data_IF_748999860461
#
_entry.id   IF_748999860461
#
_cell.length_a   1.000
_cell.length_b   1.000
_cell.length_c   1.000
_cell.angle_alpha   90.00
_cell.angle_beta   90.00
_cell.angle_gamma   90.00
#
_symmetry.space_group_name_H-M   'P 1'
#
loop_
_entity.id
_entity.type
_entity.pdbx_description
1 polymer ?
#
# COMPACT_ATOMS: atom_id res chain seq x y z
N UNK A 1 0.14 33.63 -18.75
CA UNK A 1 1.48 33.65 -17.43
C UNK A 1 0.71 33.02 -16.28
N UNK A 2 0.42 34.43 -15.72
CA UNK A 2 -0.09 34.41 -14.60
C UNK A 2 -1.24 33.35 -14.07
N UNK A 3 -1.90 32.57 -15.06
CA UNK A 3 -2.99 31.86 -15.19
C UNK A 3 -2.23 30.12 -14.69
N UNK A 4 -0.94 30.18 -15.20
CA UNK A 4 -0.38 28.62 -15.35
C UNK A 4 0.60 28.42 -14.03
N UNK A 5 1.27 29.86 -13.44
CA UNK A 5 1.82 29.85 -12.10
C UNK A 5 0.57 29.30 -10.90
N UNK A 6 -0.35 29.70 -11.15
CA UNK A 6 -1.87 29.89 -10.05
C UNK A 6 -2.00 28.34 -9.66
N UNK A 7 -1.92 27.74 -11.12
CA UNK A 7 -2.37 26.37 -11.02
C UNK A 7 -1.35 25.21 -10.38
N UNK A 8 0.20 25.75 -10.34
CA UNK A 8 0.63 24.94 -9.80
C UNK A 8 0.83 24.87 -8.43
N UNK A 9 0.57 26.55 -7.63
CA UNK A 9 0.90 26.02 -6.57
C UNK A 9 -0.71 25.63 -5.84
N UNK A 10 -1.84 25.61 -6.46
CA UNK A 10 -2.86 24.93 -6.10
C UNK A 10 -3.16 23.20 -5.67
N UNK A 11 -1.87 22.90 -6.57
CA UNK A 11 -1.69 21.49 -6.70
C UNK A 11 -0.68 21.44 -5.28
N UNK A 12 -0.34 21.87 -4.51
CA UNK A 12 0.43 21.53 -3.04
C UNK A 12 -0.34 21.47 -2.46
N UNK A 13 -1.82 21.59 -2.39
CA UNK A 13 -2.76 20.88 -1.30
C UNK A 13 -4.09 19.81 -2.08
N UNK A 14 -3.54 18.50 -2.20
CA UNK A 14 -3.99 17.76 -2.38
C UNK A 14 -3.97 17.00 -0.77
N UNK A 15 -5.39 17.29 -0.78
CA UNK A 15 -6.19 16.37 0.12
C UNK A 15 -5.50 14.54 -0.58
N UNK A 16 -5.29 14.72 0.65
CA UNK A 16 -5.40 12.61 0.81
C UNK A 16 -6.67 12.29 1.03
N UNK A 17 -7.22 12.46 -0.38
CA UNK A 17 -8.09 11.58 -0.99
C UNK A 17 -7.95 10.14 -0.84
N UNK A 18 -7.80 9.56 0.40
CA UNK A 18 -7.67 7.89 0.24
C UNK A 18 -8.59 7.16 -0.27
N UNK A 19 -7.87 6.78 -1.75
CA UNK A 19 -8.68 6.38 -3.01
C UNK A 19 -8.11 4.90 -2.61
N UNK A 20 -9.95 4.73 -2.72
CA UNK A 20 -10.11 3.32 -2.30
C UNK A 20 -10.12 2.41 -3.71
N UNK A 21 -9.15 1.41 -3.83
CA UNK A 21 -9.38 0.96 -5.23
C UNK A 21 -9.69 -0.27 -4.90
N UNK A 22 -10.66 -0.75 -5.70
CA UNK A 22 -11.72 -1.78 -5.16
C UNK A 22 -11.91 -2.22 -6.25
N UNK A 23 -12.28 -3.89 -6.02
CA UNK A 23 -12.62 -4.65 -7.34
C UNK A 23 -13.65 -4.68 -7.70
N UNK A 24 -14.18 -4.99 -8.93
CA UNK A 24 -15.86 -4.81 -9.13
C UNK A 24 -15.70 -5.94 -10.76
N UNK A 25 -16.90 -6.80 -10.73
CA UNK A 25 -17.60 -7.53 -11.33
C UNK A 25 -18.30 -7.09 -11.73
N UNK A 26 -18.71 -6.87 -13.08
CA UNK A 26 -20.07 -7.19 -14.20
C UNK A 26 -21.06 -8.13 -14.95
N UNK A 27 -21.77 -8.52 -14.24
CA UNK A 27 -22.39 -9.88 -15.17
C UNK A 27 -23.78 -9.26 -15.33
N UNK A 28 -24.45 -10.04 -16.49
CA UNK A 28 -26.10 -10.11 -16.89
C UNK A 28 -26.36 -9.73 -18.09
N UNK A 29 -25.87 -8.93 -18.53
CA UNK A 29 -26.27 -8.32 -19.85
C UNK A 29 -24.94 -7.80 -21.14
N UNK A 30 -25.10 -7.33 -22.54
CA UNK A 30 -23.97 -7.44 -23.35
C UNK A 30 -22.82 -7.00 -22.85
N UNK A 31 -21.74 -8.20 -23.29
CA UNK A 31 -20.22 -7.42 -22.86
C UNK A 31 -20.04 -6.04 -23.56
N UNK A 32 -19.68 -5.29 -22.83
CA UNK A 32 -19.02 -3.99 -23.19
C UNK A 32 -18.48 -3.94 -24.30
N UNK A 33 -18.93 -2.84 -25.31
CA UNK A 33 -18.26 -2.35 -26.58
C UNK A 33 -16.62 -1.29 -26.30
N UNK A 34 -16.50 -1.12 -24.95
CA UNK A 34 -15.07 -0.65 -24.72
C UNK A 34 -14.82 -1.24 -23.51
N UNK A 35 -13.62 -2.44 -23.67
CA UNK A 35 -12.91 -2.92 -22.45
C UNK A 35 -11.21 -2.08 -22.20
N UNK A 36 -11.43 -0.91 -21.06
CA UNK A 36 -10.37 0.25 -20.98
C UNK A 36 -9.27 -1.39 -20.80
N UNK A 37 -8.17 -0.13 -21.17
CA UNK A 37 -6.65 -0.94 -21.16
C UNK A 37 -6.04 -0.83 -20.34
N UNK A 38 -6.62 -0.12 -18.95
CA UNK A 38 -5.82 0.53 -18.00
C UNK A 38 -6.10 -0.70 -16.99
N UNK A 39 -5.17 -0.59 -15.72
CA UNK A 39 -5.68 -1.23 -14.59
C UNK A 39 -6.23 -0.67 -13.67
N UNK A 40 -6.75 0.76 -13.93
CA UNK A 40 -7.30 1.37 -12.91
C UNK A 40 -8.34 2.62 -13.61
N UNK A 41 -9.73 2.31 -12.64
CA UNK A 41 -10.55 3.41 -13.42
C UNK A 41 -11.03 3.91 -12.52
N UNK A 42 -11.24 5.35 -12.78
CA UNK A 42 -11.77 6.45 -11.66
C UNK A 42 -13.84 6.49 -11.62
N UNK A 43 -14.35 6.46 -10.86
CA UNK A 43 -15.66 6.30 -10.71
C UNK A 43 -16.60 7.03 -11.92
N UNK A 44 -16.22 8.18 -12.14
CA UNK A 44 -16.98 8.58 -13.81
C UNK A 44 -16.66 7.68 -14.76
N UNK A 45 -15.12 7.15 -14.85
CA UNK A 45 -15.32 6.38 -16.02
C UNK A 45 -16.02 4.71 -15.66
N UNK A 46 -16.05 4.57 -14.96
CA UNK A 46 -16.53 3.37 -14.26
C UNK A 46 -18.26 3.35 -14.70
N UNK A 47 -18.81 4.59 -14.15
CA UNK A 47 -19.96 4.83 -14.67
C UNK A 47 -20.35 4.87 -16.06
N UNK A 48 -19.98 5.82 -16.88
CA UNK A 48 -19.54 5.68 -18.13
C UNK A 48 -19.97 3.87 -18.72
N UNK A 49 -19.19 3.52 -18.33
CA UNK A 49 -19.30 1.37 -18.34
C UNK A 49 -20.21 1.36 -18.48
N UNK A 50 -20.69 1.29 -17.00
CA UNK A 50 -22.46 0.94 -16.38
C UNK A 50 -23.49 1.44 -17.17
N UNK A 51 -23.11 2.76 -17.18
CA UNK A 51 -24.03 3.10 -18.35
C UNK A 51 -24.47 2.59 -19.85
N UNK A 52 -23.57 2.41 -20.26
CA UNK A 52 -23.08 1.52 -21.97
C UNK A 52 -23.71 0.31 -21.91
N UNK A 53 -23.85 -0.41 -20.69
CA UNK A 53 -24.57 -1.64 -20.60
C UNK A 53 -26.51 -1.33 -20.10
N UNK A 54 -26.66 -0.58 -19.74
CA UNK A 54 -27.94 -0.33 -19.00
C UNK A 54 -28.90 0.35 -19.48
N UNK A 55 -29.98 0.43 -20.09
CA UNK A 55 -30.95 0.80 -20.82
C UNK A 55 -32.29 1.33 -19.85
N UNK A 56 -33.08 2.22 -19.90
CA UNK A 56 -34.11 2.38 -19.44
C UNK A 56 -35.14 1.56 -18.64
N UNK A 57 -35.09 0.30 -19.39
CA UNK A 57 -35.73 -0.89 -17.96
C UNK A 57 -34.98 -1.83 -17.42
N UNK A 58 -33.57 -1.78 -17.70
CA UNK A 58 -32.77 -2.42 -17.04
C UNK A 58 -32.28 -2.23 -15.78
N UNK A 59 -32.54 -3.21 -14.55
CA UNK A 59 -32.44 -3.46 -13.21
C UNK A 59 -30.87 -3.68 -12.77
N UNK A 60 -30.77 -2.58 -12.22
CA UNK A 60 -28.51 -2.80 -11.67
C UNK A 60 -29.37 -3.23 -10.41
N UNK A 61 -28.63 -4.33 -10.33
CA UNK A 61 -27.96 -5.49 -8.90
C UNK A 61 -26.75 -4.96 -8.58
N UNK A 62 -26.85 -4.39 -7.52
CA UNK A 62 -25.42 -4.24 -6.90
C UNK A 62 -25.54 -4.97 -5.42
N UNK A 63 -24.38 -6.10 -5.17
CA UNK A 63 -24.12 -6.73 -4.44
C UNK A 63 -22.80 -6.35 -3.57
N UNK A 64 -22.42 -5.87 -2.38
CA UNK A 64 -21.56 -5.12 -1.64
C UNK A 64 -21.35 -5.69 -0.37
N UNK A 65 -20.03 -6.38 -0.47
CA UNK A 65 -19.33 -6.96 0.79
C UNK A 65 -18.72 -5.99 1.80
N UNK A 66 -18.36 -5.67 3.16
CA UNK A 66 -17.99 -4.56 3.67
C UNK A 66 -16.39 -4.40 3.82
N UNK A 67 -15.70 -5.72 3.13
CA UNK A 67 -13.99 -5.75 2.92
C UNK A 67 -13.97 -6.56 1.55
N UNK A 68 -13.60 -6.12 0.29
CA UNK A 68 -12.86 -7.07 -0.56
C UNK A 68 -11.24 -6.55 -1.51
N UNK A 69 -10.68 -7.26 -1.61
CA UNK A 69 -9.66 -7.01 -2.68
C UNK A 69 -9.25 -8.27 -3.32
N UNK A 70 -8.35 -7.76 -4.55
CA UNK A 70 -7.75 -8.61 -5.23
C UNK A 70 -7.24 -9.94 -4.85
N UNK A 71 -6.54 -9.47 -3.66
CA UNK A 71 -5.82 -10.59 -2.73
C UNK A 71 -6.83 -11.66 -2.36
N UNK A 72 -7.95 -11.52 -1.96
CA UNK A 72 -9.06 -12.22 -1.80
C UNK A 72 -9.56 -13.33 -2.34
N UNK A 73 -9.91 -12.84 -3.48
CA UNK A 73 -10.68 -13.19 -4.92
C UNK A 73 -9.58 -14.70 -5.32
N UNK A 74 -7.65 -14.15 -4.96
CA UNK A 74 -6.87 -14.75 -5.24
C UNK A 74 -6.47 -16.08 -4.19
N UNK A 75 -7.08 -15.59 -3.37
CA UNK A 75 -6.41 -16.55 -1.99
C UNK A 75 -7.86 -17.60 -1.17
N UNK A 76 -8.51 -17.18 -1.73
CA UNK A 76 -9.58 -17.84 -1.20
C UNK A 76 -9.88 -19.10 -1.49
N UNK A 77 -9.30 -20.07 -0.70
CA UNK A 77 -9.84 -21.23 -1.22
C UNK A 77 -10.33 -22.44 -0.16
N UNK A 78 -11.13 -22.74 -0.59
CA UNK A 78 -11.68 -24.30 0.50
C UNK A 78 -11.23 -25.19 -0.34
N UNK A 79 -10.65 -25.75 0.86
CA UNK A 79 -10.48 -27.70 0.57
C UNK A 79 -9.96 -27.58 -1.16
N UNK A 80 -9.13 -26.58 -1.95
CA UNK A 80 -8.23 -26.37 -3.11
C UNK A 80 -9.41 -25.93 -4.17
N UNK A 81 -10.72 -25.51 -3.80
CA UNK A 81 -11.74 -25.59 -4.86
C UNK A 81 -11.57 -23.64 -4.45
N UNK A 82 -11.78 -22.56 -5.26
CA UNK A 82 -12.43 -21.34 -5.05
C UNK A 82 -13.73 -20.85 -4.19
N UNK A 83 -13.29 -20.25 -3.27
CA UNK A 83 -15.20 -19.58 -2.42
C UNK A 83 -15.84 -19.55 -3.12
N UNK A 84 -15.80 -18.39 -3.92
CA UNK A 84 -16.64 -18.01 -5.36
C UNK A 84 -16.80 -18.97 -6.66
N UNK A 85 -17.41 -20.11 -6.33
CA UNK A 85 -17.58 -21.16 -7.43
C UNK A 85 -19.01 -20.63 -8.29
N UNK A 86 -19.77 -19.98 -8.09
CA UNK A 86 -20.64 -19.41 -8.65
C UNK A 86 -20.69 -18.36 -9.54
N UNK A 87 -19.71 -17.68 -9.07
CA UNK A 87 -18.79 -16.51 -9.65
C UNK A 87 -18.18 -16.76 -11.00
N UNK A 88 -16.92 -17.84 -10.43
CA UNK A 88 -16.36 -18.42 -11.48
C UNK A 88 -17.10 -18.76 -12.76
N UNK A 89 -18.53 -19.50 -12.38
CA UNK A 89 -19.06 -20.55 -13.40
C UNK A 89 -19.71 -19.24 -14.46
N UNK A 90 -19.82 -18.36 -14.25
CA UNK A 90 -20.61 -17.01 -15.06
C UNK A 90 -19.31 -16.59 -16.48
N UNK A 91 -19.96 -17.32 -17.54
CA UNK A 91 -18.85 -17.00 -18.93
C UNK A 91 -19.24 -15.44 -18.94
N UNK A 92 -19.96 -14.58 -19.39
CA UNK A 92 -19.55 -13.45 -19.80
C UNK A 92 -19.90 -12.49 -18.56
N UNK A 93 -19.13 -12.04 -17.82
CA UNK A 93 -18.54 -11.06 -16.78
C UNK A 93 -16.93 -10.00 -17.44
N UNK A 94 -17.27 -8.76 -16.45
CA UNK A 94 -16.02 -8.04 -16.91
C UNK A 94 -15.51 -7.86 -15.68
N UNK A 95 -14.22 -7.67 -15.58
CA UNK A 95 -13.76 -7.91 -14.02
C UNK A 95 -12.65 -6.28 -14.54
N UNK A 96 -12.96 -5.43 -13.54
CA UNK A 96 -12.14 -4.55 -13.21
C UNK A 96 -11.31 -4.85 -11.59
N UNK A 97 -9.54 -4.43 -12.15
CA UNK A 97 -9.08 -4.68 -10.70
C UNK A 97 -9.20 -3.60 -9.69
N UNK A 98 -8.84 -2.72 -9.97
CA UNK A 98 -9.05 -1.15 -9.26
C UNK A 98 -10.54 -0.18 -9.58
N UNK A 99 -11.17 0.42 -9.09
CA UNK A 99 -12.07 1.66 -9.08
C UNK A 99 -12.14 2.01 -8.11
N UNK A 100 -11.99 3.25 -8.33
CA UNK A 100 -12.35 4.49 -7.31
C UNK A 100 -13.24 4.66 -6.75
N UNK A 101 -14.09 4.11 -5.84
CA UNK A 101 -15.15 4.61 -5.13
C UNK A 101 -16.41 3.88 -6.00
N UNK A 102 -16.28 3.08 -6.34
CA UNK A 102 -17.38 2.53 -7.38
C UNK A 102 -18.96 2.17 -6.20
N UNK A 103 -18.78 2.67 -5.35
CA UNK A 103 -20.41 2.73 -4.49
C UNK A 103 -20.61 3.82 -4.35
N UNK A 104 -20.14 4.86 -4.09
CA UNK A 104 -20.50 6.49 -4.71
C UNK A 104 -20.75 6.61 -5.74
N UNK A 105 -19.72 6.36 -7.18
CA UNK A 105 -20.13 6.00 -8.10
C UNK A 105 -21.62 6.16 -8.38
N UNK A 106 -22.05 4.49 -8.38
CA UNK A 106 -23.11 4.23 -8.22
C UNK A 106 -24.46 5.28 -7.48
N UNK A 107 -24.47 5.26 -6.14
CA UNK A 107 -25.26 6.06 -6.04
C UNK A 107 -25.53 7.59 -6.29
N UNK A 108 -24.30 8.21 -6.76
CA UNK A 108 -24.55 9.68 -7.32
C UNK A 108 -25.09 9.68 -8.54
N UNK A 109 -25.02 8.58 -9.30
CA UNK A 109 -25.39 8.75 -10.67
C UNK A 109 -27.02 8.11 -10.25
N UNK A 110 -27.76 7.60 -10.02
CA UNK A 110 -28.50 7.04 -9.78
C UNK A 110 -29.75 8.04 -8.48
N UNK A 111 -30.57 8.32 -8.96
CA UNK A 111 -31.58 9.77 -7.77
C UNK A 111 -32.57 8.67 -6.72
N UNK A 112 -31.97 9.31 -5.56
CA UNK A 112 -32.50 8.61 -3.98
C UNK A 112 -33.77 7.54 -4.02
N UNK A 113 -35.18 8.00 -5.33
CA UNK A 113 -36.35 7.83 -5.06
C UNK A 113 -35.83 6.55 -5.86
N UNK A 114 -35.06 6.27 -6.58
CA UNK A 114 -34.90 4.75 -7.61
C UNK A 114 -34.20 3.70 -6.88
N UNK A 115 -33.56 3.86 -6.05
CA UNK A 115 -32.56 3.06 -5.02
C UNK A 115 -33.16 2.40 -4.23
N UNK A 116 -33.13 1.29 -4.16
CA UNK A 116 -33.69 0.17 -2.70
C UNK A 116 -32.21 -0.34 -2.39
N UNK A 117 -31.99 -0.20 -1.04
CA UNK A 117 -31.27 -0.98 0.13
C UNK A 117 -31.67 -1.88 0.91
N UNK A 118 -30.70 -3.09 0.75
CA UNK A 118 -31.61 -5.10 1.45
C UNK A 118 -29.81 -5.06 2.32
N UNK A 119 -30.11 -5.27 3.39
CA UNK A 119 -28.79 -5.90 4.33
C UNK A 119 -29.12 -7.35 4.80
N UNK A 120 -28.46 -8.48 5.03
CA UNK A 120 -28.34 -9.42 5.69
C UNK A 120 -28.85 -9.22 7.37
N UNK A 121 -29.85 -10.35 7.67
CA UNK A 121 -30.96 -10.29 8.72
C UNK A 121 -29.57 -11.12 9.77
N UNK A 122 -29.61 -11.03 11.32
CA UNK A 122 -28.31 -11.85 11.93
C UNK A 122 -28.67 -13.52 11.83
N UNK A 123 -29.92 -13.94 10.95
CA UNK A 123 -29.84 -15.30 10.45
C UNK A 123 -29.26 -15.51 9.10
N UNK A 124 -28.63 -14.92 8.75
CA UNK A 124 -27.90 -14.70 7.23
C UNK A 124 -29.32 -14.76 6.25
N UNK A 125 -30.35 -14.83 6.22
CA UNK A 125 -31.60 -13.92 5.50
C UNK A 125 -31.45 -13.00 5.38
N UNK A 126 -32.35 -12.51 3.94
CA UNK A 126 -32.65 -11.10 3.75
C UNK A 126 -33.40 -10.40 4.86
N UNK A 127 -32.97 -9.18 5.33
CA UNK A 127 -33.28 -8.20 6.46
C UNK A 127 -35.24 -7.99 5.84
N UNK A 128 -35.29 -8.00 4.46
CA UNK A 128 -37.05 -7.69 3.81
C UNK A 128 -37.16 -8.89 2.64
N UNK A 129 -38.16 -8.79 2.38
CA UNK A 129 -38.35 -10.31 1.47
C UNK A 129 -37.79 -9.28 0.42
N UNK A 130 -37.39 -9.57 -0.65
CA UNK A 130 -37.35 -9.19 -1.98
C UNK A 130 -38.43 -8.75 -3.00
N UNK A 131 -39.03 -7.91 -2.45
CA UNK A 131 -40.19 -7.15 -3.25
C UNK A 131 -40.07 -5.76 -4.29
N UNK A 132 -39.76 -6.34 -5.47
CA UNK A 132 -39.12 -5.32 -6.33
C UNK A 132 -40.76 -4.39 -7.14
N UNK A 133 -40.63 -2.90 -6.22
CA UNK A 133 -41.36 -2.15 -6.84
C UNK A 133 -41.05 -1.57 -7.81
N UNK A 134 -41.86 -1.35 -8.63
CA UNK A 134 -41.16 -1.41 -10.56
C UNK A 134 -40.80 -0.27 -11.30
N UNK A 135 -40.79 0.63 -9.46
CA UNK A 135 -40.22 1.75 -10.30
C UNK A 135 -37.83 2.16 -9.72
N UNK A 136 -37.68 0.94 -8.92
CA UNK A 136 -36.72 1.18 -8.58
C UNK A 136 -35.80 0.43 -10.16
N UNK A 137 -34.55 1.32 -10.09
CA UNK A 137 -33.57 1.26 -11.13
C UNK A 137 -32.16 0.58 -10.37
N UNK A 138 -31.93 0.87 -9.78
CA UNK A 138 -30.93 -0.22 -8.73
C UNK A 138 -30.80 -0.54 -7.36
N UNK A 139 -30.64 -1.69 -7.10
CA UNK A 139 -30.82 -2.37 -5.57
C UNK A 139 -29.22 -2.87 -5.21
N UNK A 140 -28.90 -2.06 -4.29
CA UNK A 140 -28.13 -2.75 -3.11
C UNK A 140 -28.14 -3.38 -2.39
N UNK A 141 -27.51 -4.05 -2.26
CA UNK A 141 -27.60 -5.81 -1.24
C UNK A 141 -26.50 -6.20 -0.47
N UNK A 142 -26.82 -5.19 0.46
CA UNK A 142 -25.13 -5.34 1.84
C UNK A 142 -25.26 -6.77 1.97
N UNK A 143 -23.68 -7.78 2.24
CA UNK A 143 -23.94 -9.01 2.51
C UNK A 143 -22.87 -8.94 3.48
N UNK A 144 -23.33 -7.63 5.18
CA UNK A 144 -22.61 -7.86 5.66
C UNK A 144 -23.21 -8.94 6.71
N UNK A 145 -23.02 -9.89 7.67
CA UNK A 145 -23.10 -10.62 8.67
C UNK A 145 -22.46 -10.27 9.45
N UNK A 146 -23.58 -10.25 10.83
CA UNK A 146 -22.90 -9.69 11.85
C UNK A 146 -22.31 -10.87 12.94
N UNK A 147 -22.15 -11.91 12.70
CA UNK A 147 -21.43 -12.77 13.20
C UNK A 147 -20.00 -13.24 12.17
N UNK A 148 -19.99 -13.59 10.65
CA UNK A 148 -18.72 -13.49 10.01
C UNK A 148 -18.25 -12.79 9.15
N UNK A 149 -17.96 -11.97 9.31
CA UNK A 149 -18.03 -10.57 7.88
C UNK A 149 -16.92 -10.78 6.73
N UNK A 150 -16.65 -11.89 6.48
CA UNK A 150 -15.17 -12.94 5.58
C UNK A 150 -16.16 -14.16 4.73
N UNK A 151 -17.04 -14.80 5.18
CA UNK A 151 -17.43 -15.96 4.64
C UNK A 151 -18.28 -15.55 3.26
N UNK A 152 -16.77 -15.79 2.26
CA UNK A 152 -16.94 -15.60 1.17
C UNK A 152 -17.90 -16.75 0.16
N UNK A 153 -17.83 -18.04 0.55
CA UNK A 153 -18.32 -19.05 0.25
C UNK A 153 -19.54 -19.02 0.20
N UNK A 154 -20.24 -18.69 1.65
CA UNK A 154 -22.10 -18.33 2.23
C UNK A 154 -22.36 -17.38 1.12
N UNK A 155 -21.61 -16.32 1.20
CA UNK A 155 -22.21 -15.27 0.35
C UNK A 155 -22.19 -15.43 -1.18
N UNK A 156 -21.09 -16.42 -2.03
CA UNK A 156 -21.41 -16.79 -3.23
C UNK A 156 -22.56 -17.57 -3.67
N UNK A 157 -22.91 -18.15 -2.92
CA UNK A 157 -24.20 -19.25 -2.62
C UNK A 157 -25.40 -17.83 -2.81
N UNK A 158 -25.43 -17.19 -1.62
CA UNK A 158 -26.70 -16.05 -1.63
C UNK A 158 -26.49 -15.12 -3.01
N UNK A 159 -25.32 -14.85 -3.66
CA UNK A 159 -25.72 -13.71 -3.84
C UNK A 159 -25.93 -15.15 -5.80
N UNK A 160 -26.34 -15.83 -6.23
CA UNK A 160 -26.47 -17.17 -7.04
C UNK A 160 -27.96 -17.01 -6.58
N UNK A 161 -28.24 -17.67 -5.67
CA UNK A 161 -29.79 -17.75 -5.36
C UNK A 161 -30.62 -16.52 -5.98
N UNK A 162 -29.76 -15.33 -5.24
CA UNK A 162 -30.59 -14.03 -4.96
C UNK A 162 -30.83 -13.52 -7.14
N UNK A 163 -29.65 -13.71 -7.66
CA UNK A 163 -29.48 -13.49 -8.48
C UNK A 163 -30.43 -14.23 -9.67
N UNK A 164 -30.75 -15.47 -9.68
CA UNK A 164 -31.55 -16.68 -10.21
C UNK A 164 -33.22 -16.01 -10.11
N UNK A 165 -33.20 -16.10 -8.44
CA UNK A 165 -34.66 -15.40 -8.44
C UNK A 165 -35.24 -13.91 -9.33
N UNK A 166 -34.15 -13.01 -9.29
CA UNK A 166 -34.38 -11.59 -9.88
C UNK A 166 -34.61 -11.60 -11.40
N UNK A 167 -33.48 -12.34 -12.01
CA UNK A 167 -33.61 -13.21 -13.19
C UNK A 167 -35.29 -13.88 -13.98
N UNK A 168 -35.63 -14.37 -12.79
CA UNK A 168 -36.77 -15.23 -13.25
C UNK A 168 -38.07 -13.91 -12.89
N UNK A 169 -37.89 -13.09 -12.29
CA UNK A 169 -38.90 -11.74 -12.68
C UNK A 169 -38.74 -10.88 -13.21
N UNK A 170 -37.33 -10.89 -13.85
CA UNK A 170 -36.88 -9.47 -14.91
C UNK A 170 -35.84 -9.96 -15.83
N UNK A 171 -36.38 -9.72 -17.25
CA UNK A 171 -35.33 -9.92 -18.26
C UNK A 171 -34.32 -9.19 -18.54
N UNK A 172 -34.23 -7.90 -17.80
CA UNK A 172 -33.04 -7.04 -18.34
C UNK A 172 -32.40 -6.86 -16.75
N UNK A 173 -31.31 -7.33 -16.57
CA UNK A 173 -30.98 -7.67 -15.32
C UNK A 173 -29.26 -7.59 -15.69
N UNK A 174 -28.62 -6.23 -14.95
CA UNK A 174 -27.32 -6.35 -14.86
C UNK A 174 -26.86 -6.58 -12.85
N UNK A 175 -25.78 -6.88 -12.74
CA UNK A 175 -25.34 -7.55 -11.47
C UNK A 175 -23.87 -6.79 -11.55
N UNK A 176 -23.49 -6.58 -10.15
CA UNK A 176 -22.52 -5.67 -9.75
C UNK A 176 -22.38 -6.07 -8.34
N UNK A 177 -20.86 -6.36 -7.98
CA UNK A 177 -20.23 -7.34 -7.12
C UNK A 177 -19.08 -6.28 -6.68
N UNK A 178 -19.09 -5.54 -5.86
CA UNK A 178 -17.88 -5.03 -5.17
C UNK A 178 -18.00 -5.04 -3.54
N UNK A 179 -16.94 -4.05 -2.92
CA UNK A 179 -16.90 -3.77 -1.55
C UNK A 179 -17.58 -2.39 -1.23
N UNK A 180 -17.67 -2.04 0.29
CA UNK A 180 -17.17 -0.88 0.95
C UNK A 180 -15.58 -0.74 0.55
N UNK A 181 -14.69 -0.96 1.54
CA UNK A 181 -13.61 -0.70 1.66
C UNK A 181 -12.56 -1.72 1.01
N UNK A 182 -11.53 -1.69 1.16
CA UNK A 182 -10.17 -2.71 0.95
C UNK A 182 -10.07 -3.86 1.66
N UNK A 183 -9.69 -4.77 1.91
CA UNK A 183 -9.71 -6.03 2.63
C UNK A 183 -7.96 -5.70 2.95
N UNK A 184 -7.43 -5.81 1.71
CA UNK A 184 -5.93 -5.23 1.45
C UNK A 184 -5.60 -3.80 1.38
N UNK A 185 -5.04 -3.42 2.18
CA UNK A 185 -4.02 -1.96 1.54
C UNK A 185 -2.13 -2.01 1.14
N UNK A 186 -1.85 -1.91 0.15
CA UNK A 186 -0.73 -1.76 0.00
C UNK A 186 0.13 -0.97 0.57
N UNK A 187 -0.60 0.00 1.32
CA UNK A 187 -0.07 1.11 2.14
C UNK A 187 0.91 0.48 3.32
N UNK A 188 -0.18 -0.75 3.82
CA UNK A 188 0.96 -2.10 4.68
C UNK A 188 1.81 -2.53 3.92
N UNK A 189 3.44 -2.33 4.49
CA UNK A 189 4.72 -3.21 3.42
C UNK A 189 4.31 -4.68 4.23
N UNK A 190 4.20 -5.32 2.73
CA UNK A 190 3.30 -7.04 2.29
C UNK A 190 4.67 -7.53 2.65
N UNK A 191 4.66 -8.20 4.34
CA UNK A 191 5.36 -9.31 4.37
C UNK A 191 5.56 -10.32 3.48
N UNK A 192 6.45 -10.49 3.13
CA UNK A 192 6.48 -11.62 1.87
C UNK A 192 7.00 -13.35 2.71
N UNK A 193 6.12 -13.71 3.28
CA UNK A 193 6.18 -15.19 3.33
C UNK A 193 6.70 -16.03 2.46
N UNK A 194 8.02 -16.65 2.54
CA UNK A 194 8.27 -17.50 1.31
C UNK A 194 7.42 -18.85 1.94
N UNK A 195 7.30 -19.64 1.06
CA UNK A 195 6.06 -20.75 1.16
C UNK A 195 8.10 -21.42 1.44
N UNK A 196 8.28 -22.39 2.23
CA UNK A 196 8.97 -23.32 2.45
C UNK A 196 8.95 -24.69 1.61
N UNK A 197 9.28 -25.02 0.66
CA UNK A 197 9.59 -26.49 -0.40
C UNK A 197 10.92 -26.84 -0.05
N UNK A 198 10.42 -27.80 0.64
CA UNK A 198 11.19 -29.09 0.81
C UNK A 198 12.48 -29.36 0.13
N UNK A 199 13.86 -28.80 1.06
CA UNK A 199 15.00 -29.20 0.25
C UNK A 199 15.59 -30.24 -1.45
N UNK A 200 15.47 -29.34 -2.25
CA UNK A 200 16.16 -30.09 -3.13
C UNK A 200 17.43 -29.28 -4.03
N UNK A 201 18.86 -29.04 -3.54
CA UNK A 201 19.84 -28.63 -4.16
C UNK A 201 19.91 -28.21 -5.57
N UNK A 202 19.62 -26.83 -5.87
CA UNK A 202 20.59 -26.29 -6.95
C UNK A 202 20.82 -24.75 -6.99
N UNK A 203 22.14 -23.97 -6.78
CA UNK A 203 23.00 -23.48 -6.96
C UNK A 203 22.36 -21.83 -7.48
N UNK A 204 21.57 -20.95 -7.71
CA UNK A 204 21.46 -19.96 -8.53
C UNK A 204 21.34 -18.52 -7.26
N UNK A 205 21.75 -17.48 -7.78
CA UNK A 205 21.87 -16.28 -6.66
C UNK A 205 20.79 -15.67 -6.29
N UNK A 206 20.66 -15.63 -5.11
CA UNK A 206 19.94 -15.03 -4.03
C UNK A 206 20.47 -13.35 -4.09
N UNK A 207 19.56 -12.19 -4.24
CA UNK A 207 20.17 -11.19 -3.41
C UNK A 207 19.93 -11.04 -1.46
N UNK A 208 21.19 -10.98 -1.60
CA UNK A 208 21.52 -10.02 0.17
C UNK A 208 20.55 -10.32 1.24
N UNK A 209 20.22 -11.38 1.22
CA UNK A 209 19.29 -11.92 2.53
C UNK A 209 20.15 -13.05 2.87
N UNK A 210 21.41 -13.55 2.62
CA UNK A 210 21.91 -14.53 2.77
C UNK A 210 23.16 -14.57 3.18
N UNK A 211 23.48 -13.13 3.52
CA UNK A 211 24.63 -12.95 4.72
C UNK A 211 24.54 -12.91 6.36
N UNK A 212 23.54 -13.07 6.84
CA UNK A 212 23.28 -13.55 8.10
C UNK A 212 23.12 -15.11 8.92
N UNK A 213 23.88 -15.89 7.88
CA UNK A 213 24.15 -17.26 8.94
C UNK A 213 25.86 -17.17 8.78
N UNK A 214 26.82 -16.32 8.45
CA UNK A 214 28.11 -16.25 8.63
C UNK A 214 28.67 -15.53 9.51
N UNK A 215 27.74 -14.69 9.98
CA UNK A 215 27.87 -13.69 11.02
C UNK A 215 27.72 -13.98 12.47
N UNK A 216 27.86 -15.10 12.83
CA UNK A 216 27.96 -15.53 14.19
C UNK A 216 27.79 -14.49 15.00
N UNK A 217 26.85 -13.98 16.23
CA UNK A 217 27.33 -13.28 17.10
C UNK A 217 25.63 -13.05 17.42
N UNK A 218 24.90 -13.65 17.76
CA UNK A 218 23.09 -13.58 18.40
C UNK A 218 23.59 -13.11 19.86
N UNK A 219 24.01 -11.94 20.21
CA UNK A 219 24.35 -11.74 21.94
C UNK A 219 23.43 -11.82 23.05
N UNK A 220 22.33 -11.85 22.53
CA UNK A 220 20.99 -11.46 23.50
C UNK A 220 20.55 -12.93 24.13
N UNK A 221 20.80 -12.84 25.49
CA UNK A 221 19.55 -14.27 26.54
C UNK A 221 18.60 -13.44 27.38
N UNK A 222 18.38 -12.19 26.46
CA UNK A 222 16.90 -11.62 27.29
C UNK A 222 15.96 -11.85 26.34
N UNK A 223 14.76 -12.73 26.57
CA UNK A 223 13.74 -12.71 25.39
C UNK A 223 12.92 -11.45 25.54
N UNK A 224 13.09 -9.98 25.97
CA UNK A 224 12.80 -8.66 25.57
C UNK A 224 13.52 -7.86 24.98
N UNK A 225 14.79 -7.70 24.63
CA UNK A 225 15.34 -7.51 23.27
C UNK A 225 16.65 -8.11 23.01
N UNK A 226 16.27 -8.15 21.55
CA UNK A 226 17.44 -9.02 20.74
C UNK A 226 18.83 -7.87 20.17
N UNK A 227 20.21 -8.21 20.30
CA UNK A 227 20.73 -7.82 19.69
C UNK A 227 22.35 -8.24 18.59
N UNK A 228 22.06 -8.36 17.94
CA UNK A 228 23.41 -8.93 16.84
C UNK A 228 24.51 -7.80 16.48
N UNK A 229 25.72 -8.30 16.12
CA UNK A 229 26.39 -7.35 15.79
C UNK A 229 27.84 -7.94 15.69
N UNK A 230 28.94 -7.92 14.61
CA UNK A 230 30.32 -8.22 14.64
C UNK A 230 31.18 -8.23 14.93
N UNK A 231 31.28 -6.73 15.28
CA UNK A 231 32.72 -6.25 16.11
C UNK A 231 32.18 -4.98 16.95
N UNK A 232 32.75 -4.42 17.56
CA UNK A 232 33.31 -2.95 18.23
C UNK A 232 34.17 -2.41 18.37
N UNK A 233 34.48 -0.91 17.79
CA UNK A 233 35.53 -0.33 17.62
C UNK A 233 35.61 1.01 18.30
N UNK A 234 36.73 1.18 19.59
CA UNK A 234 36.37 2.14 20.34
C UNK A 234 37.87 2.95 19.73
N UNK A 235 37.95 3.94 18.99
CA UNK A 235 38.75 5.20 18.15
C UNK A 235 39.02 3.92 16.83
N UNK A 236 40.81 2.71 17.21
CA UNK A 236 41.08 2.33 16.13
C UNK A 236 41.36 0.73 17.20
N UNK A 237 40.96 0.47 18.54
CA UNK A 237 41.12 -0.72 19.20
C UNK A 237 39.98 -1.59 18.94
N UNK A 238 39.77 -2.91 18.10
CA UNK A 238 38.54 -3.45 17.96
C UNK A 238 38.32 -4.36 19.48
N UNK A 239 37.20 -4.43 19.82
CA UNK A 239 37.06 -4.86 20.97
C UNK A 239 36.08 -6.24 20.60
N UNK A 240 36.15 -7.50 21.08
CA UNK A 240 35.69 -8.46 20.89
C UNK A 240 34.48 -8.81 22.03
N UNK A 241 33.15 -8.85 21.34
CA UNK A 241 32.09 -8.98 22.63
C UNK A 241 31.65 -10.36 23.26
N UNK A 242 32.98 -11.06 23.95
CA UNK A 242 32.98 -12.60 24.12
C UNK A 242 31.73 -12.89 25.51
N UNK A 243 31.34 -11.47 26.30
CA UNK A 243 30.73 -12.01 27.86
C UNK A 243 29.64 -10.83 27.70
N UNK A 244 28.68 -10.71 27.09
CA UNK A 244 27.61 -9.76 27.21
C UNK A 244 26.95 -10.18 28.31
N UNK A 245 27.12 -9.10 29.57
CA UNK A 245 25.78 -8.84 30.52
C UNK A 245 24.71 -8.27 30.23
N UNK A 246 23.76 -8.38 29.42
CA UNK A 246 22.52 -7.70 29.28
C UNK A 246 21.68 -7.13 30.64
N UNK A 247 21.43 -6.36 31.46
CA UNK A 247 20.49 -6.10 32.20
C UNK A 247 19.68 -4.87 31.83
N UNK A 248 19.14 -5.40 31.96
CA UNK A 248 17.21 -4.59 31.61
C UNK A 248 16.00 -3.96 32.21
N UNK A 249 16.64 -2.91 32.53
CA UNK A 249 14.81 -2.48 33.03
C UNK A 249 13.82 -1.64 32.67
N UNK A 250 12.87 -2.37 32.39
CA UNK A 250 11.89 -1.81 31.32
C UNK A 250 10.73 -1.55 31.81
N UNK A 251 10.25 -0.18 31.58
CA UNK A 251 9.11 0.04 31.69
C UNK A 251 8.08 -0.26 30.38
N UNK A 252 6.79 0.90 30.63
CA UNK A 252 5.92 0.62 29.56
C UNK A 252 6.60 1.52 28.14
N UNK A 253 7.24 2.51 28.87
CA UNK A 253 7.57 3.23 27.74
C UNK A 253 9.27 3.47 27.71
N UNK A 254 10.04 2.94 28.33
CA UNK A 254 11.38 3.19 28.73
C UNK A 254 12.36 1.91 29.04
N UNK A 255 13.58 1.52 28.22
CA UNK A 255 14.04 0.40 27.98
C UNK A 255 15.31 0.90 28.44
N UNK A 256 16.24 0.75 29.95
CA UNK A 256 17.49 0.77 29.16
C UNK A 256 18.44 -0.64 29.16
N UNK A 257 19.23 -0.43 28.53
CA UNK A 257 20.21 -1.68 28.28
C UNK A 257 21.45 -1.23 28.48
N UNK A 258 22.31 -2.30 29.52
CA UNK A 258 23.90 -2.12 29.75
C UNK A 258 24.34 -3.43 28.73
N UNK A 259 25.48 -3.26 28.09
CA UNK A 259 26.31 -4.22 27.20
C UNK A 259 27.68 -3.84 27.85
N UNK A 260 27.97 -4.86 29.13
CA UNK A 260 29.44 -4.36 29.65
C UNK A 260 30.45 -6.02 28.54
N UNK A 261 31.37 -5.54 28.24
CA UNK A 261 32.49 -6.45 27.62
C UNK A 261 34.05 -6.09 28.35
N UNK A 262 34.31 -6.80 29.60
CA UNK A 262 35.96 -6.48 30.29
C UNK A 262 35.59 -5.64 31.25
N UNK A 263 36.46 -4.30 30.40
CA UNK A 263 36.31 -2.67 31.29
C UNK A 263 35.84 -2.14 30.32
N UNK A 264 34.90 -2.36 29.46
CA UNK A 264 34.10 -1.62 28.48
C UNK A 264 32.56 -1.40 28.87
N UNK A 265 32.09 -0.65 28.96
CA UNK A 265 30.73 -0.40 29.58
C UNK A 265 29.61 1.06 28.50
N UNK A 266 29.14 0.05 27.41
CA UNK A 266 28.19 0.45 26.39
C UNK A 266 26.44 0.47 27.00
N UNK A 267 26.15 1.81 27.83
CA UNK A 267 24.96 2.07 27.46
C UNK A 267 23.86 2.55 26.34
N UNK A 268 22.30 1.96 26.49
CA UNK A 268 21.39 2.75 25.71
C UNK A 268 20.40 2.79 26.29
N UNK A 269 19.55 4.04 25.97
CA UNK A 269 18.49 4.20 26.91
C UNK A 269 17.14 4.29 25.82
N UNK A 270 16.35 3.44 25.38
CA UNK A 270 15.47 3.10 24.55
C UNK A 270 14.24 3.53 24.59
N UNK A 271 13.29 4.60 24.39
CA UNK A 271 12.18 4.76 24.27
C UNK A 271 10.91 4.70 23.63
N UNK A 272 9.91 4.24 23.79
CA UNK A 272 8.81 3.91 22.98
C UNK A 272 7.61 5.28 22.70
N UNK A 273 7.70 5.76 22.20
CA UNK A 273 6.67 6.69 21.76
C UNK A 273 5.72 6.45 20.46
N UNK A 274 4.29 6.56 20.31
CA UNK A 274 3.33 6.17 19.06
C UNK A 274 3.70 5.32 18.26
N UNK A 275 4.23 4.14 18.73
CA UNK A 275 4.47 2.70 18.38
C UNK A 275 6.05 2.76 17.26
N UNK A 276 6.51 3.67 17.71
CA UNK A 276 7.94 3.92 17.15
C UNK A 276 8.98 4.01 18.46
N UNK A 277 10.12 3.54 18.34
CA UNK A 277 10.82 3.33 19.90
C UNK A 277 12.20 3.84 18.62
N UNK A 278 12.93 4.44 19.67
CA UNK A 278 14.05 5.21 19.58
C UNK A 278 15.30 5.09 20.72
N UNK A 279 16.33 5.03 20.57
CA UNK A 279 17.32 5.44 21.44
C UNK A 279 17.49 7.21 21.24
N UNK A 280 16.89 7.64 22.83
CA UNK A 280 17.22 8.55 23.65
C UNK A 280 18.44 8.81 23.92
N UNK A 281 19.53 8.01 24.21
CA UNK A 281 20.80 8.33 24.61
C UNK A 281 21.74 6.66 24.59
N UNK A 282 22.70 7.30 24.09
CA UNK A 282 23.81 5.96 24.36
C UNK A 282 24.71 6.79 25.39
N UNK A 283 25.53 5.39 26.25
CA UNK A 283 26.91 5.71 27.00
C UNK A 283 27.55 4.82 26.96
N UNK A 284 28.84 5.12 27.48
CA UNK A 284 30.25 4.37 27.29
C UNK A 284 31.21 5.06 28.12
N UNK A 285 31.14 3.99 29.27
CA UNK A 285 32.13 3.72 30.63
C UNK A 285 31.04 5.32 31.31
N UNK A 286 29.97 5.33 31.37
CA UNK A 286 28.82 6.63 31.83
C UNK A 286 28.98 8.02 31.33
N UNK A 287 29.72 8.08 30.41
CA UNK A 287 29.68 9.47 29.30
C UNK A 287 28.75 9.19 28.30
N UNK A 288 28.55 10.58 27.87
CA UNK A 288 27.30 10.31 26.76
C UNK A 288 28.18 10.38 25.75
N UNK A 289 27.52 9.98 24.98
CA UNK A 289 27.63 9.63 23.57
C UNK A 289 26.59 9.70 22.43
N UNK A 290 27.09 10.91 21.19
CA UNK A 290 25.74 10.92 20.34
C UNK A 290 25.89 10.28 18.98
N UNK A 291 24.99 9.57 18.63
CA UNK A 291 24.61 9.25 17.48
C UNK A 291 24.87 10.21 16.31
N UNK A 292 25.39 9.47 15.56
CA UNK A 292 25.69 10.39 13.81
C UNK A 292 24.16 9.67 13.24
N UNK A 293 23.71 8.73 13.54
CA UNK A 293 22.15 8.70 12.78
C UNK A 293 21.58 8.30 14.03
N UNK A 294 19.98 8.72 13.46
CA UNK A 294 19.21 8.38 14.38
C UNK A 294 18.87 7.07 14.82
N UNK A 295 18.74 6.56 15.51
CA UNK A 295 18.73 4.75 15.89
C UNK A 295 17.02 4.78 16.21
N UNK A 296 16.09 4.91 15.12
CA UNK A 296 15.08 4.43 15.52
C UNK A 296 14.10 3.44 14.46
N UNK A 297 12.92 2.30 14.72
CA UNK A 297 12.52 1.58 14.50
C UNK A 297 10.77 1.54 14.95
N UNK A 298 10.11 1.13 14.26
CA UNK A 298 8.62 0.96 14.51
C UNK A 298 8.83 -0.19 15.74
N UNK A 299 7.59 -0.07 16.47
CA UNK A 299 7.53 -1.50 17.45
C UNK A 299 8.03 -2.79 17.06
N UNK A 300 7.11 -3.51 15.86
CA UNK A 300 7.40 -4.26 15.00
C UNK A 300 8.63 -4.42 14.36
N UNK A 301 9.81 -4.07 14.39
CA UNK A 301 10.52 -4.20 13.61
C UNK A 301 12.10 -3.83 14.18
N UNK A 302 13.40 -4.42 13.78
CA UNK A 302 14.15 -4.26 14.00
C UNK A 302 14.86 -3.34 13.89
N UNK A 303 16.07 -2.60 13.80
CA UNK A 303 17.26 -1.92 13.21
C UNK A 303 18.22 -2.16 13.33
N UNK A 304 18.59 -2.11 11.64
CA UNK A 304 20.19 -2.91 11.41
C UNK A 304 20.59 -1.32 10.61
N UNK A 305 22.18 -1.68 10.99
CA UNK A 305 22.82 -0.69 10.32
C UNK A 305 24.45 -1.65 10.10
N UNK A 306 25.59 -1.13 8.98
CA UNK A 306 26.63 -1.75 8.84
C UNK A 306 28.12 -1.03 9.88
N UNK A 307 27.03 0.42 9.56
CA UNK A 307 28.32 1.28 10.17
C UNK A 307 27.54 2.22 11.78
N UNK A 308 27.55 2.14 12.77
CA UNK A 308 27.10 3.00 13.11
C UNK A 308 27.76 3.67 14.19
N UNK A 309 28.14 5.16 14.00
CA UNK A 309 29.24 5.60 14.59
C UNK A 309 28.88 6.34 15.51
N UNK A 310 29.56 6.58 16.89
CA UNK A 310 29.22 7.61 18.20
C UNK A 310 29.91 8.26 18.20
N UNK A 311 29.96 9.21 18.78
CA UNK A 311 30.93 10.27 18.75
C UNK A 311 30.76 10.81 20.06
N UNK A 312 31.89 10.72 21.09
CA UNK A 312 32.11 12.51 21.71
C UNK A 312 33.00 13.26 21.27
N UNK A 313 33.20 14.19 21.74
CA UNK A 313 34.01 15.93 20.93
C UNK A 313 35.83 14.51 21.20
N UNK A 314 35.93 13.86 21.78
CA UNK A 314 37.58 13.09 21.44
C UNK A 314 37.34 11.63 21.39
N UNK A 315 36.34 11.20 21.09
CA UNK A 315 36.68 9.62 21.08
C UNK A 315 35.27 9.19 20.45
N UNK A 316 35.36 8.45 18.86
CA UNK A 316 34.51 7.72 18.14
C UNK A 316 34.60 5.92 18.73
N UNK A 317 33.01 5.67 18.08
CA UNK A 317 32.77 4.39 18.94
C UNK A 317 32.06 4.00 17.72
N UNK A 318 32.43 2.69 16.85
CA UNK A 318 31.58 2.37 16.04
C UNK A 318 31.18 1.05 16.23
N UNK A 319 29.88 0.59 16.27
CA UNK A 319 29.12 -0.47 15.88
C UNK A 319 29.19 -1.23 14.66
N UNK A 320 29.64 -2.51 14.54
CA UNK A 320 29.96 -3.02 13.03
C UNK A 320 28.84 -4.02 12.50
N UNK A 321 28.22 -3.96 11.73
CA UNK A 321 26.96 -4.90 11.42
C UNK A 321 25.91 -5.23 12.46
N UNK A 322 25.42 -4.01 13.22
CA UNK A 322 24.34 -4.47 14.22
C UNK A 322 23.20 -3.89 14.09
N UNK A 323 22.01 -4.82 14.51
CA UNK A 323 20.99 -5.64 14.50
C UNK A 323 20.53 -5.10 15.79
N UNK A 324 19.36 -4.30 16.25
CA UNK A 324 18.59 -4.51 17.61
C UNK A 324 17.10 -4.35 16.84
N UNK A 325 16.28 -4.88 18.55
CA UNK A 325 14.88 -4.96 18.49
C UNK A 325 14.62 -5.22 19.77
N UNK A 326 13.96 -4.25 20.51
CA UNK A 326 13.42 -4.30 21.70
C UNK A 326 12.30 -4.38 21.68
N UNK A 327 11.53 -5.30 22.64
CA UNK A 327 10.47 -5.89 22.80
C UNK A 327 9.73 -4.93 23.89
N UNK A 328 8.62 -4.15 23.66
CA UNK A 328 7.79 -3.59 25.24
C UNK A 328 6.57 -3.72 25.08
N UNK A 329 6.18 -3.97 26.72
CA UNK A 329 4.37 -4.46 27.06
C UNK A 329 4.69 -6.33 26.27
N UNK A 330 5.64 -6.89 26.94
CA UNK A 330 5.25 -8.55 26.46
C UNK A 330 4.08 -8.77 26.90
N UNK A 331 3.03 -9.28 25.95
CA UNK A 331 1.53 -10.08 26.64
C UNK A 331 1.59 -11.39 26.99
N UNK A 332 2.23 -11.88 28.44
CA UNK A 332 2.40 -13.12 28.81
C UNK A 332 3.47 -13.36 29.06
N UNK A 333 3.71 -14.94 28.52
CA UNK A 333 5.54 -15.09 28.00
C UNK A 333 5.90 -14.67 26.89
N UNK A 334 5.32 -13.68 26.02
CA UNK A 334 5.93 -13.23 24.48
C UNK A 334 7.23 -13.28 24.92
N UNK A 335 8.01 -13.80 23.69
CA UNK A 335 10.04 -13.77 23.71
C UNK A 335 9.90 -13.45 22.42
N UNK A 336 11.28 -12.52 22.19
CA UNK A 336 11.31 -12.38 20.52
C UNK A 336 12.40 -13.61 20.57
N UNK A 337 12.46 -14.32 19.78
CA UNK A 337 13.39 -15.50 19.32
C UNK A 337 14.15 -15.24 17.86
N UNK A 338 13.71 -14.34 16.71
CA UNK A 338 14.33 -14.05 16.12
C UNK A 338 13.96 -12.65 15.76
N UNK A 339 15.08 -11.91 14.87
CA UNK A 339 14.94 -10.32 15.03
C UNK A 339 13.67 -10.66 13.41
N UNK A 340 12.50 -9.13 13.76
CA UNK A 340 11.31 -8.94 12.37
C UNK A 340 12.45 -9.09 11.11
N UNK A 341 11.68 -9.66 10.44
CA UNK A 341 11.93 -10.26 8.82
C UNK A 341 12.38 -8.78 8.41
N UNK A 342 11.99 -7.14 8.75
CA UNK A 342 12.37 -6.26 8.03
C UNK A 342 13.18 -5.35 9.03
N UNK A 343 14.25 -5.04 8.83
CA UNK A 343 15.13 -4.25 9.60
C UNK A 343 15.03 -2.52 8.84
N UNK A 344 14.98 -1.54 9.87
CA UNK A 344 14.87 0.20 9.52
C UNK A 344 16.36 -0.03 9.38
N UNK A 345 17.02 0.67 8.33
CA UNK A 345 18.38 0.58 8.06
C UNK A 345 18.75 1.87 8.13
N UNK A 346 19.73 2.32 9.19
CA UNK A 346 20.59 3.48 9.56
C UNK A 346 20.63 4.87 7.70
N UNK A 347 20.77 4.24 6.77
CA UNK A 347 21.12 5.08 5.67
C UNK A 347 20.07 4.60 4.53
N UNK A 348 18.96 6.03 4.34
CA UNK A 348 18.34 6.02 3.30
C UNK A 348 18.55 5.74 1.99
N UNK A 349 17.78 5.16 0.58
CA UNK A 349 18.17 5.16 -0.42
C UNK A 349 18.29 6.48 -1.44
N UNK A 350 18.17 7.36 -0.87
CA UNK A 350 18.03 8.67 -1.23
C UNK A 350 18.69 9.94 0.22
N UNK A 351 19.77 10.64 -0.44
CA UNK A 351 20.06 11.44 0.40
C UNK A 351 19.44 12.68 0.51
N UNK A 352 19.64 13.63 1.38
CA UNK A 352 19.14 15.14 0.97
C UNK A 352 20.08 16.02 -0.44
N UNK A 353 21.09 15.49 -0.34
CA UNK A 353 21.99 15.81 -1.52
C UNK A 353 21.45 15.62 -2.83
N UNK A 354 21.35 13.95 -2.66
CA UNK A 354 20.69 13.51 -3.84
C UNK A 354 19.24 13.56 -4.50
N UNK A 355 18.00 14.57 -3.63
CA UNK A 355 17.34 14.52 -3.77
C UNK A 355 16.93 16.33 -4.53
N UNK A 356 17.98 17.16 -3.91
CA UNK A 356 18.31 18.42 -4.36
C UNK A 356 19.01 18.26 -5.58
N UNK A 357 19.82 17.53 -6.32
CA UNK A 357 20.88 17.53 -7.18
C UNK A 357 19.32 16.73 -8.11
N UNK A 358 18.49 16.10 -8.02
CA UNK A 358 17.49 15.06 -8.75
C UNK A 358 16.47 16.33 -9.19
N UNK A 359 16.13 17.38 -8.13
CA UNK A 359 15.18 18.50 -8.55
C UNK A 359 15.83 20.07 -9.27
N UNK A 360 16.77 19.60 -9.41
CA UNK A 360 17.81 20.83 -10.14
C UNK A 360 17.47 19.94 -11.42
N UNK A 361 17.88 18.88 -11.66
CA UNK A 361 17.36 18.35 -12.79
C UNK A 361 16.75 18.20 -13.77
N UNK A 362 15.13 18.04 -12.48
CA UNK A 362 14.07 17.66 -13.66
C UNK A 362 13.59 19.42 -14.12
N UNK A 363 14.54 20.30 -13.19
CA UNK A 363 13.86 21.67 -13.93
C UNK A 363 14.74 21.92 -15.37
N UNK A 364 15.95 21.20 -15.21
CA UNK A 364 16.55 21.81 -16.47
C UNK A 364 16.04 20.74 -17.57
N UNK A 365 15.19 19.76 -17.46
CA UNK A 365 14.58 18.86 -18.47
C UNK A 365 13.46 19.39 -18.90
N UNK A 366 12.99 20.31 -18.34
CA UNK A 366 11.99 20.67 -18.24
C UNK A 366 11.69 21.71 -19.11
N UNK A 367 13.11 22.94 -18.56
CA UNK A 367 12.97 23.81 -19.50
C UNK A 367 13.65 23.37 -21.14
N UNK A 368 14.40 22.57 -21.00
CA UNK A 368 15.05 21.74 -22.07
C UNK A 368 13.67 21.40 -23.41
N UNK A 369 12.82 20.43 -22.52
CA UNK A 369 12.02 19.94 -23.20
C UNK A 369 11.21 20.87 -24.19
N UNK A 370 10.60 22.47 -22.53
CA UNK A 370 9.99 23.37 -23.76
C UNK A 370 10.54 24.36 -24.92
N UNK A 371 12.24 24.29 -24.67
CA UNK A 371 12.98 24.62 -25.39
C UNK A 371 12.99 23.94 -27.12
N UNK A 372 13.19 22.54 -26.92
CA UNK A 372 12.59 21.23 -27.79
C UNK A 372 11.22 21.68 -28.44
N UNK A 373 10.03 21.84 -27.56
CA UNK A 373 9.03 21.75 -28.66
C UNK A 373 8.66 23.14 -29.52
N UNK A 374 9.23 24.39 -28.88
CA UNK A 374 9.20 25.39 -29.54
C UNK A 374 10.01 25.33 -30.68
N UNK A 375 11.39 24.55 -30.95
CA UNK A 375 12.01 24.32 -31.50
C UNK A 375 11.49 23.41 -32.81
N UNK A 376 10.64 22.70 -32.29
CA UNK A 376 9.60 21.72 -33.61
C UNK A 376 8.77 22.13 -33.71
N UNK A 377 8.24 23.39 -33.97
CA UNK A 377 6.90 24.58 -34.14
C UNK A 377 7.64 25.33 -35.12
N UNK A 378 8.88 25.30 -34.83
CA UNK A 378 9.06 26.34 -36.01
C UNK A 378 8.76 25.77 -37.69
N UNK A 379 7.73 26.74 -37.94
CA UNK A 379 7.31 26.42 -39.21
C UNK A 379 8.23 27.22 -40.38
N UNK A 380 8.35 26.46 -41.65
CA UNK A 380 8.88 27.65 -42.61
C UNK A 380 8.18 28.49 -43.65
N UNK A 381 7.76 29.20 -43.89
CA UNK A 381 6.95 30.51 -44.60
C UNK A 381 6.77 29.33 -45.75
N UNK A 382 5.88 29.35 -46.36
CA UNK A 382 5.29 28.31 -47.38
C UNK A 382 5.21 28.92 -48.46
N UNK A 383 4.98 30.68 -48.88
CA UNK A 383 5.70 31.12 -49.45
C UNK A 383 6.54 32.65 -49.83
N UNK A 384 7.40 32.59 -50.63
CA UNK A 384 7.75 33.26 -50.57
C UNK A 384 7.53 34.59 -52.07
N UNK A 385 7.01 35.53 -50.87
CA UNK A 385 6.87 36.76 -51.86
C UNK A 385 7.12 37.07 -53.21
N UNK A 386 6.32 36.34 -54.74
CA UNK A 386 7.20 36.77 -55.81
C UNK A 386 6.34 37.93 -56.24
N UNK A 387 7.99 38.82 -56.81
CA UNK A 387 7.68 40.21 -57.27
C UNK A 387 6.42 40.64 -58.41
N UNK A 388 6.48 39.25 -58.69
CA UNK A 388 5.64 38.99 -60.10
C UNK A 388 4.29 38.31 -60.09
N UNK A 389 3.98 38.33 -58.67
CA UNK A 389 2.74 37.43 -58.45
C UNK A 389 1.79 38.48 -58.00
N UNK A 390 0.35 37.93 -58.31
CA UNK A 390 -1.10 38.83 -58.42
C UNK A 390 -0.81 39.24 -56.64
N UNK A 391 -1.01 40.40 -56.75
CA UNK A 391 -1.00 41.23 -55.29
C UNK A 391 -2.51 41.11 -54.47
N UNK A 392 -2.58 40.37 -53.38
CA UNK A 392 -3.46 40.16 -52.18
C UNK A 392 -4.41 41.24 -52.56
N UNK A 393 -5.79 41.34 -52.96
CA UNK A 393 -6.72 42.27 -52.36
C UNK A 393 -7.66 41.75 -51.59
N UNK A 394 -7.71 42.34 -49.75
CA UNK A 394 -8.69 42.31 -49.52
C UNK A 394 -9.70 42.87 -49.55
N UNK A 395 -10.61 42.34 -49.11
CA UNK A 395 -12.12 42.92 -49.60
C UNK A 395 -12.64 43.33 -48.26
N UNK A 396 -12.78 44.59 -47.72
CA UNK A 396 -13.31 44.64 -46.31
C UNK A 396 -14.84 45.11 -46.98
N UNK A 397 -15.47 44.47 -46.41
CA UNK A 397 -16.81 44.54 -46.37
C UNK A 397 -17.44 44.73 -45.02
N UNK A 398 -18.10 46.32 -45.40
CA UNK A 398 -18.50 46.78 -44.06
C UNK A 398 -19.70 46.36 -43.36
#
# INVERSE_FOLDING_TARGET
MLKLCLTVILLGCVTQINCENLPVFIWGQKTPSFLPTLSHLNGDEFMTLVKSQTDKETLTVVFVENSLSVEDLSQCKLKTETCFQNLRKIQQKTYLTAVDDPIRALESSFGKQSQKTLSLSNDGDLSEKLETSGNEKILFIYLDDAENNEDFAKHDELMNNLYNLIISKRENVIAIYTARHPSFSYSTPLIRKARDTAETSATLLKPAAKQLEQAQHVISTNPHFLIAMSEITVGTTPVDPTLLVLTQNATAELMEVSLVYDTHNFGMSIKLSGGTWYVSQFTYNGNRFHESYPVTASSSRSFGCIELPMSDFNTIITFHNIQMQPLFNPVGDEKIEHFADRANECIGFFSPAIWGALFVVIIFVFILSMGITMMMDIRTMDRFDDPKGKTITINSQE
#
